data_IF_290825097771
#
_entry.id   IF_290825097771
#
_cell.length_a   1.000
_cell.length_b   1.000
_cell.length_c   1.000
_cell.angle_alpha   90.00
_cell.angle_beta   90.00
_cell.angle_gamma   90.00
#
_symmetry.space_group_name_H-M   'P 1'
#
loop_
_entity.id
_entity.type
_entity.pdbx_description
1 polymer ?
#
# COMPACT_ATOMS: atom_id res chain seq x y z
N UNK A 1 18.23 -0.33 -6.26
CA UNK A 1 17.49 0.97 -5.77
C UNK A 1 15.91 -0.21 -5.18
N UNK A 2 15.28 0.88 -4.40
CA UNK A 2 14.17 0.53 -3.79
C UNK A 2 13.04 0.74 -4.58
N UNK A 3 11.83 -0.41 -5.22
CA UNK A 3 10.77 0.33 -6.19
C UNK A 3 9.79 -0.02 -4.94
N UNK A 4 8.78 0.69 -6.31
CA UNK A 4 7.44 1.09 -6.18
C UNK A 4 6.37 -0.71 -6.09
N UNK A 5 6.41 -1.22 -4.79
CA UNK A 5 5.55 -2.24 -4.73
C UNK A 5 4.17 -2.26 -4.81
N UNK A 6 4.07 -3.35 -5.81
CA UNK A 6 2.37 -3.02 -6.56
C UNK A 6 1.45 -4.08 -5.83
N UNK A 7 1.45 -4.77 -4.77
CA UNK A 7 0.84 -4.80 -3.23
C UNK A 7 0.20 -3.87 -2.34
N UNK A 8 1.01 -2.84 -2.58
CA UNK A 8 0.67 -1.85 -1.33
C UNK A 8 0.02 -0.56 -2.79
N UNK A 9 -1.21 -0.08 -2.43
CA UNK A 9 -1.50 1.19 -3.24
C UNK A 9 -2.01 2.10 -2.35
N UNK A 10 -1.71 3.36 -2.96
CA UNK A 10 -2.44 4.22 -1.93
C UNK A 10 -2.13 6.02 -2.89
N UNK A 11 -2.66 6.80 -1.70
CA UNK A 11 -2.73 8.40 -2.52
C UNK A 11 -4.00 9.01 -1.94
N UNK A 12 -4.24 10.32 -2.00
CA UNK A 12 -5.05 11.22 -2.01
C UNK A 12 -6.39 11.31 -2.88
N UNK A 13 -7.35 11.54 -2.01
CA UNK A 13 -9.18 11.01 -2.33
C UNK A 13 -9.77 11.88 -1.57
N UNK A 14 -10.84 12.13 -1.83
CA UNK A 14 -12.03 13.10 -0.95
C UNK A 14 -12.96 12.12 -0.81
N UNK A 15 -13.47 12.42 0.58
CA UNK A 15 -14.77 11.94 1.27
C UNK A 15 -15.16 12.58 1.63
N UNK A 16 -16.49 12.84 1.34
CA UNK A 16 -17.83 13.59 1.31
C UNK A 16 -17.18 14.78 1.07
N UNK A 17 -16.33 15.12 0.42
CA UNK A 17 -15.43 16.93 -0.21
C UNK A 17 -14.06 16.84 1.33
N UNK A 18 -14.35 16.04 1.86
CA UNK A 18 -12.90 16.45 3.21
C UNK A 18 -11.74 15.57 2.74
N UNK A 19 -10.33 15.74 2.66
CA UNK A 19 -9.07 14.98 1.76
C UNK A 19 -9.17 14.09 2.68
N UNK A 20 -8.79 13.18 2.39
CA UNK A 20 -7.89 11.80 2.75
C UNK A 20 -7.26 11.32 2.35
N UNK A 21 -6.34 10.54 3.00
CA UNK A 21 -5.23 9.58 2.20
C UNK A 21 -5.52 7.75 2.61
N UNK A 22 -5.78 7.61 1.76
CA UNK A 22 -6.32 6.05 1.47
C UNK A 22 -4.76 5.51 1.55
N UNK A 23 -4.97 4.14 2.15
CA UNK A 23 -3.48 3.32 2.19
C UNK A 23 -4.57 1.72 1.51
N UNK A 24 -3.59 0.91 1.07
CA UNK A 24 -4.36 -0.63 1.52
C UNK A 24 -3.71 -1.34 0.54
N UNK A 25 -3.61 -2.78 0.87
CA UNK A 25 -3.31 -4.06 -0.34
C UNK A 25 -4.11 -3.91 -1.69
N UNK A 26 -3.16 -4.30 -2.54
CA UNK A 26 -4.17 -5.06 -3.87
C UNK A 26 -3.70 -6.10 -4.05
N UNK A 27 -4.90 -7.10 -4.02
CA UNK A 27 -4.08 -8.40 -4.27
C UNK A 27 -4.41 -8.62 -6.01
N UNK A 28 -5.19 -7.83 -6.90
CA UNK A 28 -5.70 -8.22 -8.13
C UNK A 28 -6.66 -9.30 -8.37
N UNK A 29 -7.02 -9.42 -9.35
CA UNK A 29 -8.75 -9.78 -9.35
C UNK A 29 -8.22 -10.78 -10.45
N UNK A 30 -7.14 -11.25 -11.34
CA UNK A 30 -6.80 -12.38 -12.20
C UNK A 30 -5.47 -12.68 -11.75
N UNK A 31 -4.95 -14.16 -12.48
CA UNK A 31 -3.89 -14.38 -12.41
C UNK A 31 -2.56 -13.91 -12.81
N UNK A 32 -2.96 -12.96 -14.00
CA UNK A 32 -1.76 -12.35 -13.99
C UNK A 32 -1.38 -11.20 -12.86
N UNK A 33 -2.48 -10.64 -12.75
CA UNK A 33 -2.42 -9.41 -11.86
C UNK A 33 -2.26 -9.82 -9.99
N UNK A 34 -2.42 -10.74 -9.75
CA UNK A 34 -2.20 -11.87 -8.67
C UNK A 34 -0.35 -11.74 -8.67
N UNK A 35 -0.02 -12.54 -8.97
CA UNK A 35 1.32 -12.36 -9.71
C UNK A 35 2.28 -11.13 -10.17
N UNK A 36 2.02 -10.20 -10.59
CA UNK A 36 2.23 -8.75 -10.21
C UNK A 36 2.31 -8.26 -9.30
N UNK A 37 1.45 -8.31 -8.54
CA UNK A 37 1.33 -7.87 -7.24
C UNK A 37 1.50 -8.80 -6.15
N UNK A 38 2.25 -9.73 -6.00
CA UNK A 38 2.70 -10.43 -4.80
C UNK A 38 1.36 -11.02 -4.21
N UNK A 39 0.25 -11.40 -4.64
CA UNK A 39 -1.16 -11.90 -3.81
C UNK A 39 -1.61 -11.20 -3.08
N UNK A 40 -1.12 -9.51 -2.91
CA UNK A 40 -0.73 -8.59 -2.00
C UNK A 40 -0.06 -8.50 -0.64
N UNK A 41 0.69 -9.46 -0.31
CA UNK A 41 1.91 -9.44 0.13
C UNK A 41 2.88 -8.63 -0.13
N UNK A 42 2.54 -7.50 0.63
CA UNK A 42 4.01 -6.77 0.46
C UNK A 42 5.73 -7.05 0.97
N UNK A 43 6.61 -6.61 0.72
CA UNK A 43 8.18 -6.47 0.89
C UNK A 43 8.34 -5.57 1.26
N UNK A 44 9.33 -5.46 2.24
CA UNK A 44 9.77 -3.63 2.98
C UNK A 44 9.30 -2.28 1.96
N UNK A 45 9.89 -2.67 0.84
CA UNK A 45 9.84 -1.06 0.17
C UNK A 45 8.10 -0.65 0.17
N UNK A 46 7.29 -1.64 0.08
CA UNK A 46 5.57 -1.14 0.19
C UNK A 46 5.51 -0.74 1.99
N UNK A 47 6.00 -1.55 2.51
CA UNK A 47 5.86 -0.74 4.26
C UNK A 47 6.55 0.84 4.48
N UNK A 48 7.60 1.08 3.61
CA UNK A 48 8.35 2.01 3.21
C UNK A 48 7.44 3.03 2.57
N UNK A 49 6.92 2.69 1.57
CA UNK A 49 6.06 3.40 0.88
C UNK A 49 4.57 3.99 1.50
N UNK A 50 4.07 2.69 2.06
CA UNK A 50 3.16 3.51 2.81
C UNK A 50 2.97 4.02 4.00
N UNK A 51 4.37 4.03 4.95
CA UNK A 51 4.53 4.71 6.14
C UNK A 51 4.53 6.57 5.33
N UNK A 52 5.79 6.81 3.86
CA UNK A 52 6.19 7.91 3.73
C UNK A 52 4.69 8.56 3.21
N UNK A 53 3.38 8.03 2.91
CA UNK A 53 2.26 8.00 2.73
C UNK A 53 1.72 8.64 4.02
N UNK A 54 1.43 8.18 4.73
CA UNK A 54 1.16 8.54 6.35
C UNK A 54 1.46 9.65 6.81
N UNK A 55 3.22 9.75 6.87
CA UNK A 55 3.78 10.91 6.89
C UNK A 55 3.42 12.42 6.12
N UNK A 56 3.13 11.83 4.84
CA UNK A 56 2.45 12.71 3.68
C UNK A 56 0.99 13.27 4.30
N UNK A 57 0.02 12.63 4.83
CA UNK A 57 -1.07 12.68 5.75
C UNK A 57 -0.84 13.31 6.70
N UNK A 58 -0.13 13.53 7.71
CA UNK A 58 0.22 13.75 8.70
C UNK A 58 0.42 15.05 8.26
N UNK A 59 1.92 15.68 7.41
CA UNK A 59 1.74 17.28 7.55
C UNK A 59 0.97 17.65 6.85
N UNK A 60 -0.33 17.67 6.20
CA UNK A 60 -1.22 17.83 5.84
C UNK A 60 -2.61 18.15 6.78
N UNK A 61 -2.77 17.01 7.66
CA UNK A 61 -3.54 16.63 8.63
C UNK A 61 -5.09 16.40 8.08
N UNK A 62 -4.26 15.53 7.29
CA UNK A 62 -5.57 14.46 6.55
C UNK A 62 -5.56 13.59 7.32
N UNK A 63 -6.89 12.65 7.51
CA UNK A 63 -7.15 11.45 7.88
C UNK A 63 -6.68 10.63 7.12
N UNK A 64 -6.10 9.02 7.88
CA UNK A 64 -5.70 8.15 6.77
C UNK A 64 -7.04 6.98 7.16
N UNK A 65 -6.84 6.27 5.87
CA UNK A 65 -8.10 5.39 5.84
C UNK A 65 -7.46 4.17 5.24
N UNK A 66 -6.97 3.03 5.77
CA UNK A 66 -6.22 1.89 5.78
C UNK A 66 -7.63 0.73 5.12
N UNK A 67 -7.19 0.05 4.53
CA UNK A 67 -7.53 -0.98 3.60
C UNK A 67 -6.58 -2.56 3.64
N UNK A 68 -6.71 -3.10 4.76
CA UNK A 68 -6.39 -4.42 5.12
C UNK A 68 -6.86 -5.23 4.52
N UNK A 69 -6.06 -6.25 3.85
CA UNK A 69 -6.75 -7.30 2.87
C UNK A 69 -5.21 -8.41 2.26
N UNK A 70 -4.74 -8.50 3.02
CA UNK A 70 -3.17 -9.27 3.01
C UNK A 70 -3.24 -10.47 3.69
N UNK A 71 -2.94 -12.08 3.28
CA UNK A 71 -2.46 -13.00 3.59
C UNK A 71 -0.57 -12.88 4.72
N UNK A 72 -0.35 -11.81 4.84
CA UNK A 72 0.73 -11.89 5.01
C UNK A 72 2.25 -10.62 4.47
N UNK A 73 2.82 -9.95 5.09
CA UNK A 73 4.34 -9.67 4.77
C UNK A 73 4.87 -10.97 3.40
N UNK A 74 5.74 -10.46 2.71
CA UNK A 74 5.99 -10.88 1.47
C UNK A 74 7.02 -12.10 2.57
N UNK A 75 7.14 -13.38 2.55
CA UNK A 75 8.29 -14.17 3.06
C UNK A 75 9.15 -14.72 1.84
N UNK A 76 10.26 -13.35 1.47
CA UNK A 76 11.61 -13.74 0.60
C UNK A 76 12.47 -13.25 1.26
N UNK A 77 13.88 -14.54 0.89
CA UNK A 77 15.11 -13.61 1.54
C UNK A 77 15.68 -12.33 1.14
N UNK A 78 14.71 -11.70 -0.39
CA UNK A 78 14.99 -10.18 -0.35
C UNK A 78 14.22 -9.55 0.50
N UNK A 79 13.63 -9.81 1.47
CA UNK A 79 12.82 -8.97 2.19
C UNK A 79 12.83 -8.63 3.92
N UNK A 80 13.85 -9.87 4.22
CA UNK A 80 14.66 -9.56 5.53
C UNK A 80 16.19 -8.71 5.03
#
# INVERSE_FOLDING_TARGET
AYADDKAIVGGIARLDGRPVMIIGHQKGRETKEKIRRNFGMPAPEGYRKALRLMEMAERFNMPIITFIDTPGAYPGVGAE
#
